data_IF_776608694647
#
_entry.id   IF_776608694647
#
_cell.length_a   1.000
_cell.length_b   1.000
_cell.length_c   1.000
_cell.angle_alpha   90.00
_cell.angle_beta   90.00
_cell.angle_gamma   90.00
#
_symmetry.space_group_name_H-M   'P 1'
#
loop_
_entity.id
_entity.type
_entity.pdbx_description
1 polymer ?
#
# COMPACT_ATOMS: atom_id res chain seq x y z
N UNK A 1 -5.41 11.92 6.43
CA UNK A 1 -4.94 13.02 5.50
C UNK A 1 -4.08 14.42 6.45
N UNK A 2 -4.99 14.75 7.84
CA UNK A 2 -4.36 16.14 8.66
C UNK A 2 -2.96 16.00 8.97
N UNK A 3 -3.00 14.11 9.53
CA UNK A 3 -1.63 13.88 9.79
C UNK A 3 -0.69 13.66 9.11
N UNK A 4 -0.77 13.12 8.01
CA UNK A 4 0.20 13.01 6.69
C UNK A 4 0.95 14.08 6.33
N UNK A 5 -0.42 15.80 6.03
CA UNK A 5 0.33 16.44 6.16
C UNK A 5 0.75 17.69 6.63
N UNK A 6 0.89 17.38 8.17
CA UNK A 6 1.49 17.87 9.47
C UNK A 6 2.76 17.10 9.55
N UNK A 7 2.65 15.91 9.10
CA UNK A 7 4.26 15.23 8.98
C UNK A 7 5.36 15.98 7.94
N UNK A 8 4.45 16.42 6.99
CA UNK A 8 5.36 16.69 5.70
C UNK A 8 5.59 18.05 5.61
N UNK A 9 4.69 19.11 6.53
CA UNK A 9 5.04 20.73 6.12
C UNK A 9 6.63 21.29 6.03
N UNK A 10 7.84 20.42 6.37
CA UNK A 10 8.73 21.02 6.29
C UNK A 10 9.08 20.82 4.31
N UNK A 11 8.31 20.55 3.84
CA UNK A 11 9.35 20.44 2.56
C UNK A 11 8.59 21.50 1.96
N UNK A 12 9.17 21.85 0.75
CA UNK A 12 9.27 22.96 0.41
C UNK A 12 8.18 23.38 -0.51
N UNK A 13 7.47 22.50 -1.51
CA UNK A 13 6.20 22.35 -1.67
C UNK A 13 5.40 21.17 -1.58
N UNK A 14 3.71 21.12 -1.70
CA UNK A 14 2.85 20.20 -1.41
C UNK A 14 1.98 19.80 -2.31
N UNK A 15 1.89 18.78 -3.18
CA UNK A 15 1.10 18.85 -4.14
C UNK A 15 -0.32 17.68 -3.70
N UNK A 16 -1.28 18.05 -3.99
CA UNK A 16 -2.40 17.01 -3.63
C UNK A 16 -3.03 16.77 -4.90
N UNK A 17 -3.49 15.61 -5.48
CA UNK A 17 -4.37 15.18 -6.35
C UNK A 17 -5.33 14.81 -5.79
N UNK A 18 -6.74 14.98 -5.86
CA UNK A 18 -8.00 14.78 -4.99
C UNK A 18 -8.78 14.26 -6.09
N UNK A 19 -9.44 12.82 -5.94
CA UNK A 19 -10.26 12.51 -7.13
C UNK A 19 -11.92 12.52 -6.16
N UNK A 20 -12.14 13.21 -6.30
CA UNK A 20 -13.37 13.80 -5.93
C UNK A 20 -13.92 13.67 -4.29
N UNK A 21 -13.09 13.73 -3.33
CA UNK A 21 -13.74 13.44 -1.82
C UNK A 21 -14.63 14.16 -1.57
N UNK A 22 -15.55 13.49 -1.29
CA UNK A 22 -17.04 14.37 -0.35
C UNK A 22 -17.02 14.12 1.30
N UNK A 23 -15.99 14.20 1.53
CA UNK A 23 -15.42 14.80 3.03
C UNK A 23 -14.89 16.14 2.91
N UNK A 24 -14.27 16.36 4.66
CA UNK A 24 -13.46 17.55 4.81
C UNK A 24 -12.07 17.31 4.07
N UNK A 25 -12.21 16.68 3.22
CA UNK A 25 -10.18 15.79 2.99
C UNK A 25 -9.89 17.33 2.24
N UNK A 26 -10.39 17.76 1.09
CA UNK A 26 -9.75 19.17 0.52
C UNK A 26 -10.21 20.34 1.61
N UNK A 27 -10.58 20.45 2.23
CA UNK A 27 -10.69 21.59 3.42
C UNK A 27 -9.44 21.70 4.20
N UNK A 28 -8.86 20.38 4.28
CA UNK A 28 -8.00 20.17 5.27
C UNK A 28 -7.03 19.92 4.46
N UNK A 29 -6.72 19.61 2.97
CA UNK A 29 -5.45 20.05 2.41
C UNK A 29 -5.56 21.31 2.20
N UNK A 30 -6.13 22.29 1.79
CA UNK A 30 -6.18 23.77 1.91
C UNK A 30 -5.13 24.62 3.25
N UNK A 31 -5.29 23.96 4.05
CA UNK A 31 -4.41 24.56 5.38
C UNK A 31 -3.03 24.09 4.79
N UNK A 32 -2.88 23.34 4.22
CA UNK A 32 -1.08 23.04 3.70
C UNK A 32 -0.54 23.85 2.74
N UNK A 33 -1.54 23.49 1.75
CA UNK A 33 -0.96 24.40 0.29
C UNK A 33 -2.39 24.61 -0.72
N UNK A 34 -2.02 25.47 -1.77
CA UNK A 34 -3.22 25.95 -2.57
C UNK A 34 -2.79 25.24 -3.97
N UNK A 35 -1.64 24.30 -4.13
CA UNK A 35 -1.31 23.30 -5.30
C UNK A 35 -2.27 21.98 -4.86
N UNK A 36 -3.97 22.02 -5.00
CA UNK A 36 -5.01 20.95 -4.94
C UNK A 36 -5.50 21.30 -6.23
N UNK A 37 -5.19 19.82 -7.27
CA UNK A 37 -6.23 19.50 -8.00
C UNK A 37 -7.41 18.61 -7.94
N UNK A 38 -8.59 18.70 -8.35
CA UNK A 38 -9.84 17.98 -7.92
C UNK A 38 -9.70 17.32 -9.36
N UNK A 39 -9.97 16.21 -9.72
CA UNK A 39 -9.94 14.97 -11.10
C UNK A 39 -10.55 13.86 -10.85
N UNK A 40 -11.06 13.00 -12.15
CA UNK A 40 -11.32 11.91 -11.48
C UNK A 40 -10.42 11.17 -11.68
N UNK A 41 -10.68 9.61 -11.54
CA UNK A 41 -9.74 8.61 -10.49
C UNK A 41 -9.40 7.56 -12.10
N UNK A 42 -8.25 7.94 -12.68
CA UNK A 42 -7.60 6.87 -13.85
C UNK A 42 -6.65 5.34 -13.20
N UNK A 43 -7.09 5.88 -11.44
CA UNK A 43 -5.74 4.92 -11.46
C UNK A 43 -4.93 5.13 -10.59
N UNK A 44 -4.47 4.35 -9.70
CA UNK A 44 -3.16 4.65 -8.65
C UNK A 44 -1.74 5.83 -9.43
N UNK A 45 -1.33 4.72 -10.69
CA UNK A 45 -0.18 5.22 -10.94
C UNK A 45 -0.21 6.22 -12.06
N UNK A 46 -1.22 6.48 -13.20
CA UNK A 46 -1.58 7.49 -13.44
C UNK A 46 -2.13 9.23 -12.65
N UNK A 47 -2.77 8.64 -12.08
CA UNK A 47 -3.34 9.53 -10.42
C UNK A 47 -2.02 10.22 -9.80
N UNK A 48 -0.77 8.94 -9.25
CA UNK A 48 0.55 9.88 -9.20
C UNK A 48 1.28 10.34 -9.82
N UNK A 49 1.16 10.13 -11.11
CA UNK A 49 1.89 10.17 -12.41
C UNK A 49 1.26 12.44 -12.69
N UNK A 50 0.03 12.36 -12.23
CA UNK A 50 -0.63 13.78 -12.45
C UNK A 50 -0.02 14.62 -11.39
N UNK A 51 -0.03 14.31 -9.79
CA UNK A 51 0.64 14.94 -8.78
C UNK A 51 2.45 15.31 -9.35
N UNK A 52 3.07 14.23 -9.87
CA UNK A 52 4.67 14.20 -10.45
C UNK A 52 5.19 15.38 -11.80
N UNK A 53 4.06 15.31 -12.65
CA UNK A 53 4.06 16.53 -13.67
C UNK A 53 3.93 18.20 -13.10
N UNK A 54 3.21 18.01 -11.62
CA UNK A 54 2.87 19.37 -11.02
C UNK A 54 4.40 19.89 -10.21
N UNK A 55 5.25 18.84 -10.27
CA UNK A 55 5.77 18.83 -9.14
C UNK A 55 7.35 19.96 -10.11
N UNK A 56 7.79 21.16 -9.01
CA UNK A 56 8.59 22.07 -9.49
C UNK A 56 10.11 21.69 -8.97
N UNK A 57 10.47 21.06 -7.23
CA UNK A 57 11.43 20.84 -6.87
C UNK A 57 12.22 19.99 -7.29
N UNK A 58 13.33 19.25 -7.42
CA UNK A 58 14.22 18.69 -7.32
C UNK A 58 14.13 17.12 -7.01
N UNK A 59 13.95 17.00 -5.80
CA UNK A 59 13.36 15.71 -5.49
C UNK A 59 11.51 15.64 -4.97
N UNK A 60 11.31 14.21 -5.05
CA UNK A 60 9.93 13.73 -5.25
C UNK A 60 10.14 13.14 -3.88
N UNK A 61 9.03 13.34 -2.84
CA UNK A 61 8.96 12.01 -1.89
C UNK A 61 7.29 12.03 -2.24
N UNK A 62 7.02 10.97 -2.84
CA UNK A 62 5.54 10.52 -2.89
C UNK A 62 5.26 9.83 -1.54
N UNK A 63 4.13 10.10 -1.10
CA UNK A 63 3.53 9.87 0.12
C UNK A 63 1.97 9.35 -0.19
N UNK A 64 1.15 8.31 0.33
CA UNK A 64 -0.16 8.39 0.79
C UNK A 64 -1.07 9.28 1.55
N UNK A 65 -1.85 8.97 1.38
CA UNK A 65 -2.71 9.88 2.25
C UNK A 65 -2.74 9.38 4.11
N UNK A 66 -2.88 8.17 3.99
CA UNK A 66 -2.58 7.32 5.35
C UNK A 66 -0.87 7.05 5.56
N UNK A 67 -0.16 7.36 5.00
CA UNK A 67 0.88 7.75 5.37
C UNK A 67 1.53 8.78 6.61
N UNK A 68 2.46 8.38 7.35
CA UNK A 68 3.49 9.81 7.95
C UNK A 68 4.76 9.58 8.46
N UNK A 69 5.38 10.50 8.10
CA UNK A 69 6.77 10.29 7.74
C UNK A 69 7.13 11.09 9.64
N UNK A 70 8.13 9.84 9.78
CA UNK A 70 8.43 9.97 11.29
C UNK A 70 9.75 11.33 11.40
N UNK A 71 9.62 11.73 12.42
CA UNK A 71 10.40 12.98 13.03
C UNK A 71 11.95 12.64 12.13
N UNK A 72 12.30 11.12 12.57
CA UNK A 72 13.70 10.46 12.25
C UNK A 72 13.54 10.69 11.04
N UNK A 73 12.88 10.43 10.55
CA UNK A 73 12.64 9.92 8.37
C UNK A 73 12.79 11.00 7.81
N UNK A 74 12.29 12.26 8.47
CA UNK A 74 12.30 14.08 7.63
C UNK A 74 13.66 14.65 8.22
N UNK A 75 14.32 13.68 9.11
CA UNK A 75 15.23 14.61 9.19
C UNK A 75 16.55 13.79 8.00
N UNK A 76 16.31 12.43 8.43
CA UNK A 76 17.63 11.47 7.46
C UNK A 76 17.36 12.00 5.95
N UNK A 77 15.52 11.94 5.92
CA UNK A 77 15.57 12.78 4.27
C UNK A 77 16.35 13.94 3.99
N UNK A 78 16.20 14.84 4.85
CA UNK A 78 17.17 16.07 4.56
C UNK A 78 18.46 16.14 5.00
N UNK A 79 19.38 14.86 5.83
CA UNK A 79 20.73 15.00 5.16
C UNK A 79 20.56 14.32 4.23
N UNK A 80 20.05 13.49 3.78
CA UNK A 80 20.64 12.50 3.01
C UNK A 80 20.72 13.79 1.26
N UNK A 81 19.63 14.63 1.04
CA UNK A 81 19.56 15.83 -0.16
C UNK A 81 20.50 16.35 -0.09
N UNK A 82 21.81 16.84 1.21
CA UNK A 82 22.54 17.62 1.39
C UNK A 82 23.23 17.12 0.22
N UNK A 83 24.04 15.70 0.33
CA UNK A 83 24.84 15.26 -0.42
C UNK A 83 24.28 13.91 -1.36
N UNK A 84 23.51 13.44 -2.14
CA UNK A 84 22.61 12.28 -2.53
C UNK A 84 24.10 11.61 -3.11
N UNK A 85 23.51 10.27 -3.02
CA UNK A 85 24.38 8.86 -3.39
C UNK A 85 24.03 8.17 -4.83
N UNK A 86 22.43 8.57 -4.71
CA UNK A 86 21.68 7.76 -5.68
C UNK A 86 20.42 8.71 -6.38
N UNK A 87 20.24 8.16 -7.31
CA UNK A 87 19.08 8.60 -7.70
C UNK A 87 17.75 8.51 -7.01
N UNK A 88 17.55 7.80 -6.23
CA UNK A 88 16.57 7.31 -5.40
C UNK A 88 16.68 6.61 -4.10
N UNK A 89 15.83 6.28 -3.38
CA UNK A 89 15.40 5.56 -2.33
C UNK A 89 13.93 5.46 -1.32
N UNK A 90 14.61 3.92 -1.33
CA UNK A 90 13.46 3.35 -0.92
C UNK A 90 13.37 3.90 0.62
N UNK A 91 12.17 3.50 1.41
CA UNK A 91 11.78 3.57 2.69
C UNK A 91 11.45 2.12 3.74
N UNK A 92 11.75 2.08 4.34
CA UNK A 92 10.55 0.95 4.93
C UNK A 92 9.50 1.35 5.76
N UNK A 93 8.48 1.13 4.82
CA UNK A 93 7.34 1.34 5.46
C UNK A 93 6.51 0.18 6.59
N UNK A 94 6.30 0.59 7.74
CA UNK A 94 5.64 0.19 9.17
C UNK A 94 4.11 0.06 8.83
N UNK A 95 3.45 -0.76 8.64
CA UNK A 95 2.50 -0.35 8.60
C UNK A 95 1.71 -1.25 10.04
N UNK A 96 0.18 -0.31 9.99
CA UNK A 96 -0.91 -0.98 11.08
C UNK A 96 -2.11 -1.77 10.85
N UNK A 97 -2.04 -2.89 11.69
CA UNK A 97 -3.58 -3.28 11.54
C UNK A 97 -4.44 -3.19 12.82
N UNK A 98 -5.71 -2.71 12.77
CA UNK A 98 -6.47 -2.47 13.77
C UNK A 98 -5.66 -1.75 14.85
N UNK A 99 -4.80 -0.37 14.40
CA UNK A 99 -4.24 0.66 15.37
C UNK A 99 -2.91 -0.35 15.74
N UNK A 100 -2.63 -1.57 15.84
CA UNK A 100 -1.21 -1.62 16.02
C UNK A 100 -0.09 -1.95 14.98
N UNK A 101 0.51 -1.42 14.85
CA UNK A 101 1.93 -1.65 13.59
C UNK A 101 2.84 -2.98 13.97
N UNK A 102 2.73 -3.86 12.56
CA UNK A 102 3.11 -4.89 12.78
C UNK A 102 4.63 -5.13 12.42
N UNK A 103 5.37 -6.19 13.33
CA UNK A 103 7.08 -6.25 13.08
C UNK A 103 6.86 -7.42 12.54
N UNK A 104 6.03 -8.69 12.18
CA UNK A 104 5.88 -9.38 12.30
C UNK A 104 4.92 -10.11 10.90
N UNK A 105 4.28 -10.97 10.87
CA UNK A 105 3.19 -11.53 10.09
C UNK A 105 3.23 -11.78 8.75
N UNK A 106 5.00 -11.11 8.01
CA UNK A 106 4.95 -10.85 6.96
C UNK A 106 4.85 -9.57 6.03
N UNK A 107 4.69 -8.56 6.87
CA UNK A 107 4.54 -7.67 6.78
C UNK A 107 5.66 -6.43 7.29
N UNK A 108 6.70 -6.84 7.91
CA UNK A 108 7.73 -5.99 7.96
C UNK A 108 9.08 -6.93 7.27
N UNK A 109 10.46 -6.35 6.99
CA UNK A 109 10.51 -4.83 6.33
C UNK A 109 9.27 -4.90 5.01
N UNK A 110 8.90 -3.36 4.86
CA UNK A 110 8.62 -3.63 3.82
C UNK A 110 8.99 -2.46 2.99
N UNK A 111 10.18 -2.74 2.29
CA UNK A 111 10.62 -1.34 1.29
C UNK A 111 10.33 -0.65 0.33
N UNK A 112 10.17 0.48 0.16
CA UNK A 112 9.14 0.84 -0.69
C UNK A 112 9.58 2.29 -1.37
N UNK A 113 10.01 2.36 -2.64
CA UNK A 113 10.41 3.54 -3.32
C UNK A 113 9.91 5.14 -3.49
N UNK A 114 9.93 5.75 -2.58
CA UNK A 114 9.01 6.84 -2.41
C UNK A 114 9.80 7.96 -2.92
N UNK A 115 11.09 8.23 -2.45
CA UNK A 115 11.84 9.54 -2.74
C UNK A 115 12.92 9.49 -3.81
N UNK A 116 12.94 10.25 -4.53
CA UNK A 116 13.50 10.31 -5.98
C UNK A 116 13.21 11.21 -6.84
N UNK A 117 14.73 11.68 -7.49
CA UNK A 117 15.31 12.85 -8.24
C UNK A 117 13.75 13.15 -9.42
N UNK A 118 13.85 14.23 -9.42
CA UNK A 118 12.56 14.36 -10.20
C UNK A 118 13.06 14.56 -11.71
N UNK A 119 12.45 13.69 -12.77
CA UNK A 119 12.66 13.26 -13.77
C UNK A 119 13.20 11.90 -13.86
N UNK A 120 13.76 11.63 -13.30
CA UNK A 120 14.69 10.12 -13.12
C UNK A 120 13.58 9.08 -12.79
N UNK A 121 12.30 9.25 -12.25
CA UNK A 121 11.19 8.50 -11.98
C UNK A 121 10.35 8.33 -12.64
N UNK A 122 9.14 7.50 -12.72
CA UNK A 122 7.34 7.57 -13.01
C UNK A 122 7.12 6.66 -12.74
N UNK A 123 5.74 7.00 -12.05
CA UNK A 123 4.92 5.61 -12.41
C UNK A 123 4.56 4.65 -12.81
N UNK A 124 4.40 3.46 -12.98
CA UNK A 124 3.39 2.42 -14.18
C UNK A 124 1.82 2.79 -14.11
N UNK A 125 1.81 2.89 -15.47
CA UNK A 125 0.12 2.78 -15.93
C UNK A 125 -0.72 2.12 -15.11
N UNK A 126 -0.37 1.45 -14.27
CA UNK A 126 -1.23 0.23 -13.36
C UNK A 126 -2.22 0.85 -12.49
N UNK A 127 -4.00 0.38 -12.99
CA UNK A 127 -4.52 0.95 -12.17
C UNK A 127 -4.61 0.39 -10.45
N UNK A 128 -3.94 -0.97 -10.54
CA UNK A 128 -3.33 -0.89 -9.14
C UNK A 128 -2.12 -1.70 -9.05
N UNK A 129 -1.63 -1.90 -7.60
CA UNK A 129 0.05 -2.12 -7.76
C UNK A 129 0.83 -1.77 -8.63
N UNK A 130 0.70 -0.03 -8.61
CA UNK A 130 1.92 1.07 -8.84
C UNK A 130 3.06 0.62 -8.85
N UNK A 131 4.05 1.03 -9.20
CA UNK A 131 5.63 1.20 -8.68
C UNK A 131 6.04 2.39 -9.51
N UNK A 132 6.98 3.30 -8.39
CA UNK A 132 8.07 3.79 -9.72
C UNK A 132 8.77 3.13 -10.07
N UNK A 133 9.07 3.39 -11.37
CA UNK A 133 10.56 3.00 -12.20
C UNK A 133 11.14 3.94 -12.50
N UNK A 134 12.56 3.67 -11.93
CA UNK A 134 13.67 4.71 -11.68
C UNK A 134 14.86 4.40 -12.77
N UNK A 135 15.14 5.27 -13.60
CA UNK A 135 16.51 5.27 -13.83
C UNK A 135 17.42 5.69 -13.02
N UNK A 136 18.26 5.23 -12.31
CA UNK A 136 19.71 5.30 -11.64
C UNK A 136 19.73 4.18 -10.68
N UNK A 137 20.80 4.49 -9.95
CA UNK A 137 20.95 3.66 -8.35
C UNK A 137 19.55 4.29 -7.68
N UNK A 138 19.49 3.21 -6.72
CA UNK A 138 18.17 3.67 -5.55
C UNK A 138 19.39 3.34 -4.13
N UNK A 139 19.28 3.68 -3.46
CA UNK A 139 20.00 4.04 -2.13
C UNK A 139 18.45 3.37 -0.84
N UNK A 140 18.73 3.06 0.36
CA UNK A 140 17.66 2.82 1.19
C UNK A 140 18.11 3.83 2.77
N UNK A 141 17.12 4.68 2.75
CA UNK A 141 16.74 5.27 4.27
C UNK A 141 16.59 4.06 5.21
N UNK A 142 17.13 4.44 6.26
CA UNK A 142 16.93 3.32 7.58
C UNK A 142 16.10 4.24 8.45
N UNK A 143 15.17 5.19 8.39
CA UNK A 143 14.43 5.79 9.25
C UNK A 143 12.84 4.67 8.87
N UNK A 144 11.77 5.52 9.51
CA UNK A 144 10.33 4.43 9.21
C UNK A 144 9.68 5.49 8.64
N UNK A 145 8.93 4.59 7.46
CA UNK A 145 7.22 5.56 7.07
C UNK A 145 6.31 4.97 7.71
N UNK A 146 5.29 5.72 8.53
CA UNK A 146 4.18 5.01 9.25
C UNK A 146 2.87 4.74 8.30
N UNK A 147 2.69 3.94 8.29
CA UNK A 147 1.24 3.46 7.31
C UNK A 147 -0.20 2.94 8.24
N UNK A 148 -0.90 3.97 8.07
CA UNK A 148 -2.07 3.48 9.09
C UNK A 148 -3.37 3.06 8.14
N UNK A 149 -2.93 1.97 7.56
CA UNK A 149 -3.60 0.73 6.65
C UNK A 149 -4.86 0.37 6.98
N UNK A 150 -5.04 -0.21 7.78
CA UNK A 150 -6.25 -0.92 8.91
C UNK A 150 -7.13 0.33 10.27
N UNK A 151 -8.07 0.48 10.09
CA UNK A 151 -8.44 1.35 11.04
C UNK A 151 -9.41 0.62 12.09
N UNK A 152 -10.35 -0.26 11.31
CA UNK A 152 -11.06 -1.27 11.69
C UNK A 152 -10.90 -2.53 11.28
N UNK A 153 -12.13 -3.36 12.05
CA UNK A 153 -11.83 -5.21 11.59
C UNK A 153 -12.93 -4.91 10.30
N UNK A 154 -13.56 -4.02 10.57
CA UNK A 154 -14.93 -4.00 8.93
C UNK A 154 -13.98 -3.63 7.57
N UNK A 155 -12.99 -2.83 7.44
CA UNK A 155 -12.25 -2.42 6.57
C UNK A 155 -11.51 -3.62 6.17
N UNK A 156 -10.96 -4.40 6.98
CA UNK A 156 -10.17 -5.86 6.64
C UNK A 156 -11.11 -6.51 6.34
N UNK A 157 -12.41 -6.75 6.72
CA UNK A 157 -13.27 -8.03 6.39
C UNK A 157 -14.11 -7.53 4.91
N UNK A 158 -14.19 -6.01 4.23
CA UNK A 158 -14.27 -5.61 2.98
C UNK A 158 -13.43 -5.75 2.06
N UNK A 159 -12.25 -5.76 2.50
CA UNK A 159 -11.25 -5.94 1.44
C UNK A 159 -11.02 -7.44 1.51
N UNK A 160 -11.21 -8.22 2.73
CA UNK A 160 -11.19 -10.04 2.32
C UNK A 160 -11.96 -10.32 1.30
N UNK A 161 -12.97 -9.96 0.91
CA UNK A 161 -14.36 -9.85 0.70
C UNK A 161 -13.57 -9.85 -0.75
N UNK A 162 -13.38 -8.85 -1.21
CA UNK A 162 -12.92 -7.60 -2.48
C UNK A 162 -12.19 -8.69 -3.12
N UNK A 163 -10.55 -8.80 -2.58
CA UNK A 163 -9.64 -9.43 -2.58
C UNK A 163 -9.88 -10.92 -3.28
N UNK A 164 -10.46 -11.62 -2.17
CA UNK A 164 -10.69 -13.08 -2.43
C UNK A 164 -11.74 -13.13 -3.76
N UNK A 165 -12.42 -12.31 -3.93
CA UNK A 165 -13.35 -12.23 -4.98
C UNK A 165 -12.57 -11.94 -6.68
N UNK A 166 -11.74 -10.83 -6.12
CA UNK A 166 -10.70 -10.62 -7.91
C UNK A 166 -9.70 -11.71 -7.84
N UNK A 167 -9.10 -12.26 -7.03
CA UNK A 167 -8.06 -12.95 -6.58
C UNK A 167 -8.62 -14.78 -7.30
N UNK A 168 -9.96 -14.63 -7.39
CA UNK A 168 -10.74 -16.01 -7.15
C UNK A 168 -11.30 -15.79 -9.30
N UNK A 169 -11.32 -14.72 -9.56
CA UNK A 169 -11.68 -14.29 -11.24
C UNK A 169 -10.11 -14.52 -11.61
N UNK A 170 -9.12 -13.63 -11.10
CA UNK A 170 -7.69 -14.15 -11.87
C UNK A 170 -7.59 -15.30 -12.06
N UNK A 171 -7.57 -16.53 -11.17
CA UNK A 171 -7.33 -17.15 -11.25
C UNK A 171 -8.82 -18.35 -12.20
N UNK A 172 -9.20 -17.69 -12.14
CA UNK A 172 -10.34 -18.74 -13.03
C UNK A 172 -10.08 -18.37 -14.52
N UNK A 173 -9.65 -17.04 -14.69
CA UNK A 173 -9.16 -16.60 -16.21
C UNK A 173 -7.65 -17.25 -16.58
N UNK A 174 -6.98 -17.98 -15.25
CA UNK A 174 -5.84 -18.42 -16.51
C UNK A 174 -6.40 -19.93 -16.28
N UNK A 175 -7.73 -20.50 -16.34
CA UNK A 175 -7.79 -21.86 -16.42
C UNK A 175 -7.75 -22.73 -14.77
N UNK A 176 -7.51 -22.05 -13.82
CA UNK A 176 -7.45 -23.12 -12.34
C UNK A 176 -8.69 -23.52 -11.92
N UNK A 177 -8.45 -24.54 -11.01
CA UNK A 177 -9.69 -25.09 -10.86
C UNK A 177 -9.57 -25.77 -9.06
N UNK A 178 -10.53 -25.14 -8.33
CA UNK A 178 -10.45 -25.55 -7.03
C UNK A 178 -11.53 -26.55 -6.44
N UNK A 179 -11.00 -27.57 -5.53
CA UNK A 179 -11.90 -28.31 -4.75
C UNK A 179 -12.53 -27.80 -3.61
N UNK A 180 -13.69 -28.09 -2.71
CA UNK A 180 -13.47 -27.83 -1.21
C UNK A 180 -12.10 -28.08 -0.26
N UNK A 181 -11.62 -29.10 -0.39
CA UNK A 181 -9.88 -29.61 -0.42
C UNK A 181 -8.73 -28.27 -0.49
N UNK A 182 -9.17 -28.17 -1.66
CA UNK A 182 -8.06 -27.26 -2.06
C UNK A 182 -8.12 -25.94 -1.05
N UNK A 183 -9.68 -25.26 -1.07
CA UNK A 183 -9.67 -24.38 -0.21
C UNK A 183 -9.56 -24.26 1.20
N UNK A 184 -9.93 -25.85 1.78
CA UNK A 184 -9.60 -25.88 2.93
C UNK A 184 -7.60 -25.67 3.31
N UNK A 185 -7.07 -26.60 2.54
CA UNK A 185 -5.56 -26.53 2.22
C UNK A 185 -4.99 -25.15 2.25
N UNK A 186 -5.41 -24.47 0.94
CA UNK A 186 -4.62 -23.59 1.18
C UNK A 186 -5.29 -22.33 2.23
N UNK A 187 -6.31 -22.07 2.88
CA UNK A 187 -6.99 -21.89 3.95
C UNK A 187 -5.87 -22.14 5.56
N UNK A 188 -5.61 -23.15 5.88
CA UNK A 188 -4.77 -23.72 7.12
C UNK A 188 -3.06 -23.09 6.67
N UNK A 189 -3.11 -23.45 5.39
CA UNK A 189 -1.52 -23.30 4.99
C UNK A 189 -1.43 -21.17 5.12
N UNK A 190 -2.15 -20.69 4.36
CA UNK A 190 -1.86 -19.05 4.79
C UNK A 190 -1.89 -19.10 6.55
N UNK A 191 -2.96 -19.73 7.57
CA UNK A 191 -2.81 -19.38 8.44
C UNK A 191 -1.44 -19.89 9.32
N UNK A 192 -0.90 -21.40 8.74
CA UNK A 192 0.34 -21.64 9.64
C UNK A 192 1.67 -20.77 8.63
N UNK A 193 1.46 -20.50 8.28
CA UNK A 193 2.76 -19.64 7.17
C UNK A 193 2.45 -17.92 8.16
N UNK A 194 1.68 -17.31 7.92
CA UNK A 194 1.30 -15.77 8.74
C UNK A 194 1.72 -16.34 10.03
N UNK A 195 0.99 -16.92 10.62
CA UNK A 195 1.03 -17.21 12.41
C UNK A 195 2.39 -17.53 12.71
N UNK A 196 3.12 -18.89 12.31
CA UNK A 196 4.12 -19.29 13.02
C UNK A 196 5.32 -18.86 12.07
N UNK A 197 5.32 -19.32 10.72
CA UNK A 197 6.48 -19.53 9.77
C UNK A 197 6.89 -17.88 9.82
N UNK A 198 5.83 -17.17 9.56
CA UNK A 198 6.38 -15.12 9.50
C UNK A 198 5.82 -14.65 11.43
N UNK A 199 6.07 -15.55 12.19
CA UNK A 199 6.36 -15.44 13.58
C UNK A 199 5.29 -14.22 14.16
N UNK A 200 3.96 -14.45 13.40
CA UNK A 200 2.48 -13.31 13.99
C UNK A 200 2.38 -13.44 15.22
N UNK A 201 2.82 -14.76 15.82
CA UNK A 201 2.47 -14.81 17.36
C UNK A 201 3.29 -14.08 18.47
N UNK A 202 4.67 -12.94 17.54
CA UNK A 202 4.95 -12.06 18.30
C UNK A 202 3.97 -10.43 17.99
N UNK A 203 3.26 -10.46 17.39
CA UNK A 203 2.49 -9.01 17.17
C UNK A 203 1.09 -9.54 17.92
N UNK A 204 1.29 -10.17 18.87
CA UNK A 204 0.55 -10.49 20.08
C UNK A 204 -1.24 -11.02 19.17
N UNK A 205 -2.11 -10.12 20.37
CA UNK A 205 -4.05 -10.54 19.53
C UNK A 205 -3.85 -9.63 17.81
N UNK A 206 -3.35 -8.89 17.64
CA UNK A 206 -3.40 -8.27 16.18
C UNK A 206 -3.33 -8.93 15.12
N UNK A 207 -1.75 -9.83 15.17
CA UNK A 207 -0.73 -11.12 14.58
C UNK A 207 -1.84 -12.54 14.84
N UNK A 208 -2.51 -12.82 15.34
CA UNK A 208 -3.88 -13.97 15.40
C UNK A 208 -4.81 -13.48 14.29
N UNK A 209 -4.93 -12.93 15.12
CA UNK A 209 -7.01 -11.66 13.97
C UNK A 209 -5.94 -11.98 12.66
N UNK A 210 -4.97 -11.10 12.30
CA UNK A 210 -4.33 -11.28 10.79
C UNK A 210 -3.95 -11.97 10.48
N UNK A 211 -3.60 -13.61 10.79
CA UNK A 211 -3.64 -14.78 10.56
C UNK A 211 -4.82 -15.59 10.23
N UNK A 212 -5.95 -15.21 10.82
CA UNK A 212 -7.01 -15.62 10.77
C UNK A 212 -7.40 -14.80 9.45
N UNK A 213 -7.43 -13.52 9.20
CA UNK A 213 -8.53 -13.20 7.99
C UNK A 213 -7.33 -13.36 7.01
N UNK A 214 -6.02 -13.46 7.26
CA UNK A 214 -5.83 -14.13 5.73
C UNK A 214 -5.96 -15.48 5.06
N UNK A 215 -6.19 -16.61 6.43
CA UNK A 215 -6.93 -17.57 6.06
C UNK A 215 -8.06 -17.53 5.46
N UNK A 216 -8.55 -16.92 5.48
CA UNK A 216 -10.24 -16.50 5.50
C UNK A 216 -9.90 -16.14 4.41
N UNK A 217 -9.48 -14.84 3.87
CA UNK A 217 -9.42 -14.58 2.14
C UNK A 217 -8.74 -15.31 1.18
N UNK A 218 -8.02 -16.30 1.78
CA UNK A 218 -7.29 -17.56 0.98
C UNK A 218 -8.42 -18.59 0.83
N UNK A 219 -9.22 -19.10 1.57
CA UNK A 219 -10.04 -20.05 1.77
C UNK A 219 -11.25 -19.71 1.14
N UNK A 220 -12.11 -18.50 1.48
CA UNK A 220 -13.06 -17.48 -0.08
C UNK A 220 -11.94 -17.73 -1.35
N UNK A 221 -11.36 -17.43 -1.71
CA UNK A 221 -10.36 -17.33 -2.80
C UNK A 221 -10.97 -18.52 -3.51
N UNK A 222 -10.18 -19.49 -3.10
CA UNK A 222 -10.49 -21.15 -3.68
C UNK A 222 -11.97 -21.58 -3.56
N UNK A 223 -12.31 -21.12 -2.81
CA UNK A 223 -13.95 -21.57 -2.51
C UNK A 223 -14.95 -20.61 -3.99
N UNK A 224 -15.02 -19.49 -3.89
CA UNK A 224 -15.49 -18.78 -5.04
C UNK A 224 -14.77 -19.37 -6.16
N UNK A 225 -13.33 -19.98 -6.67
CA UNK A 225 -12.95 -20.01 -7.88
C UNK A 225 -14.08 -21.62 -7.94
N UNK A 226 -13.97 -22.48 -6.99
CA UNK A 226 -15.07 -23.56 -6.95
C UNK A 226 -16.11 -23.30 -7.47
N UNK A 227 -17.28 -22.36 -7.13
CA UNK A 227 -18.12 -21.94 -7.71
C UNK A 227 -18.01 -21.19 -9.14
N UNK A 228 -16.93 -20.46 -9.51
CA UNK A 228 -17.25 -19.75 -10.86
C UNK A 228 -16.94 -21.03 -11.66
N UNK A 229 -16.30 -22.19 -11.69
CA UNK A 229 -16.40 -23.06 -12.16
C UNK A 229 -17.51 -24.39 -12.65
N UNK A 230 -18.87 -24.26 -11.69
CA UNK A 230 -19.93 -24.73 -11.79
C UNK A 230 -20.96 -24.06 -12.20
N UNK A 231 -20.77 -22.41 -12.58
CA UNK A 231 -21.59 -22.00 -13.84
C UNK A 231 -20.91 -22.36 -15.22
N UNK A 232 -20.16 -22.79 -15.17
CA UNK A 232 -19.65 -23.11 -17.18
C UNK A 232 -20.16 -23.81 -17.12
N UNK A 233 -21.18 -24.22 -18.37
CA UNK A 233 -21.78 -25.17 -19.03
C UNK A 233 -20.78 -26.13 -18.96
N UNK A 234 -21.07 -27.48 -18.62
CA UNK A 234 -21.01 -28.72 -18.99
C UNK A 234 -20.88 -28.86 -20.49
N UNK A 235 -19.50 -29.03 -20.64
CA UNK A 235 -19.38 -29.19 -22.26
C UNK A 235 -19.71 -30.83 -23.01
#
# INVERSE_FOLDING_TARGET
MGQCLESVKWADEIIVVDSGSTDATVEICKRYTDRITVTDWPGFGPQKNRALAMATGDWVLSIDADEEVTPGLAQEIREVLQAPLAQGYTLTRLSSYCGRFMRHSGWWPDPVLRLFQRGAGSFTPARVHERVELEGSVGALQQTLLHHSFRSLDQVLQKVNHYSHEGALALHAQGRRASLATAIGHGLWSFIRTYLLQRGFLDGREGFILAVSNAEGTYYRYLKLMYLQDKAPRA
#
